data_IF_127492865977
#
_entry.id   IF_127492865977
#
_cell.length_a   1.000
_cell.length_b   1.000
_cell.length_c   1.000
_cell.angle_alpha   90.00
_cell.angle_beta   90.00
_cell.angle_gamma   90.00
#
_symmetry.space_group_name_H-M   'P 1'
#
loop_
_entity.id
_entity.type
_entity.pdbx_description
1 polymer ?
#
# COMPACT_ATOMS: atom_id res chain seq x y z
N UNK A 1 -3.75 10.86 -1.21
CA UNK A 1 -2.50 11.40 -0.27
C UNK A 1 -1.33 10.95 0.28
N UNK A 2 -0.41 10.24 -0.22
CA UNK A 2 0.97 9.49 0.11
C UNK A 2 1.89 10.21 1.09
N UNK A 3 2.10 9.36 1.78
CA UNK A 3 3.65 9.43 3.04
C UNK A 3 4.46 8.52 3.35
N UNK A 4 5.27 9.05 3.18
CA UNK A 4 7.04 7.83 3.07
C UNK A 4 7.51 8.26 4.11
N UNK A 5 7.97 7.41 4.84
CA UNK A 5 8.78 7.43 6.37
C UNK A 5 10.19 7.91 5.87
N UNK A 6 11.01 7.69 4.45
CA UNK A 6 11.60 8.46 4.10
C UNK A 6 11.55 9.55 3.37
N UNK A 7 11.96 10.05 2.82
CA UNK A 7 12.07 11.73 1.89
C UNK A 7 11.31 11.12 0.76
N UNK A 8 12.12 9.30 0.52
CA UNK A 8 11.86 8.79 -1.09
C UNK A 8 11.02 7.57 -0.79
N UNK A 9 10.50 7.03 -1.51
CA UNK A 9 9.67 5.49 -1.87
C UNK A 9 11.32 4.97 -2.22
N UNK A 10 11.13 3.48 -2.14
CA UNK A 10 12.49 2.44 -1.88
C UNK A 10 12.57 2.28 -3.73
N UNK A 11 11.64 2.62 -4.63
CA UNK A 11 11.54 2.38 -5.97
C UNK A 11 10.39 2.86 -6.44
N UNK A 12 10.36 3.48 -7.98
CA UNK A 12 8.62 3.18 -8.64
C UNK A 12 7.99 1.89 -8.66
N UNK A 13 8.71 1.01 -8.37
CA UNK A 13 7.92 -0.10 -8.25
C UNK A 13 8.94 -1.32 -7.49
N UNK A 14 8.03 -1.63 -6.67
CA UNK A 14 8.76 -2.71 -5.53
C UNK A 14 7.52 -3.69 -5.19
N UNK A 15 7.84 -4.59 -4.22
CA UNK A 15 6.81 -5.59 -3.91
C UNK A 15 7.23 -5.73 -2.26
N UNK A 16 5.75 -5.83 -1.14
CA UNK A 16 6.15 -5.27 -0.08
C UNK A 16 4.41 -5.93 0.75
N UNK A 17 4.21 -5.64 1.75
CA UNK A 17 3.25 -6.39 2.83
C UNK A 17 1.95 -4.85 2.89
N UNK A 18 1.16 -5.18 1.95
CA UNK A 18 -0.05 -4.07 2.02
C UNK A 18 -0.76 -4.04 3.44
N UNK A 19 -1.02 -3.33 4.25
CA UNK A 19 -2.33 -3.69 4.96
C UNK A 19 -3.35 -2.39 4.94
N UNK A 20 -4.31 -2.79 5.48
CA UNK A 20 -5.49 -2.38 4.77
C UNK A 20 -6.70 -2.13 5.81
N UNK A 21 -6.28 -2.67 6.93
CA UNK A 21 -7.12 -2.77 7.85
C UNK A 21 -6.45 -2.81 9.23
N UNK A 22 -6.69 -2.28 10.59
CA UNK A 22 -6.09 -2.30 12.05
C UNK A 22 -5.46 -3.92 12.17
N UNK A 23 -6.67 -4.76 11.83
CA UNK A 23 -6.65 -6.51 12.14
C UNK A 23 -6.17 -7.61 11.12
N UNK A 24 -5.72 -6.63 9.88
CA UNK A 24 -5.30 -7.33 8.61
C UNK A 24 -3.58 -7.46 9.26
N UNK A 25 -2.93 -8.61 8.89
CA UNK A 25 -1.69 -9.18 8.96
C UNK A 25 -1.05 -8.79 8.13
N UNK A 26 -1.42 -7.90 7.04
CA UNK A 26 -1.02 -7.31 5.63
C UNK A 26 -0.56 -8.94 4.74
N UNK A 27 -0.96 -8.32 3.32
CA UNK A 27 -0.72 -9.19 2.51
C UNK A 27 0.46 -8.93 1.61
N UNK A 28 0.70 -9.93 0.68
CA UNK A 28 1.68 -9.32 -0.49
C UNK A 28 1.10 -8.48 -1.80
N UNK A 29 1.83 -7.50 -1.73
CA UNK A 29 1.28 -6.82 -2.93
C UNK A 29 2.34 -6.07 -3.83
N UNK A 30 2.26 -5.67 -4.67
CA UNK A 30 3.06 -4.99 -6.04
C UNK A 30 2.61 -3.58 -5.95
N UNK A 31 3.44 -2.96 -5.36
CA UNK A 31 3.84 -1.04 -5.71
C UNK A 31 4.05 -0.56 -6.59
N UNK A 32 3.11 0.21 -7.55
CA UNK A 32 4.01 1.31 -8.32
C UNK A 32 3.24 2.54 -7.88
N UNK A 33 4.74 3.00 -7.78
CA UNK A 33 4.57 4.66 -7.59
C UNK A 33 4.89 5.77 -9.54
N UNK A 34 3.38 6.36 -9.09
CA UNK A 34 3.67 6.80 -10.72
C UNK A 34 2.75 8.90 -10.17
N UNK A 35 3.57 9.41 -10.14
CA UNK A 35 2.75 11.12 -10.41
C UNK A 35 2.39 11.49 -9.13
N UNK A 36 3.22 10.51 -7.85
CA UNK A 36 2.64 10.67 -6.58
C UNK A 36 1.83 10.17 -5.78
N UNK A 37 1.01 9.06 -7.04
CA UNK A 37 0.39 8.67 -6.60
C UNK A 37 0.79 7.17 -6.06
N UNK A 38 0.14 5.94 -5.74
CA UNK A 38 0.62 4.67 -5.30
C UNK A 38 -0.83 3.69 -5.92
N UNK A 39 0.00 2.58 -6.77
CA UNK A 39 -1.22 1.60 -7.07
C UNK A 39 -0.51 0.62 -6.82
N UNK A 40 -1.39 -0.31 -6.16
CA UNK A 40 -1.31 -1.26 -5.52
C UNK A 40 -1.76 -2.85 -5.51
N UNK A 41 -1.28 -3.59 -6.31
CA UNK A 41 -1.78 -4.86 -6.85
C UNK A 41 -1.64 -5.85 -5.88
N UNK A 42 -2.93 -6.50 -5.31
CA UNK A 42 -2.27 -7.26 -4.41
C UNK A 42 -2.44 -8.57 -5.00
N UNK A 43 -1.17 -9.79 -4.84
CA UNK A 43 -0.95 -11.11 -5.34
C UNK A 43 -1.94 -11.75 -5.24
N UNK A 44 -3.32 -11.34 -4.21
CA UNK A 44 -4.42 -13.33 -3.91
C UNK A 44 -5.53 -11.16 -3.65
N UNK A 45 -6.79 -11.90 -3.97
CA UNK A 45 -7.93 -11.07 -3.57
C UNK A 45 -7.92 -10.59 -2.23
N UNK A 46 -8.30 -9.27 -2.09
CA UNK A 46 -8.35 -8.64 -0.55
C UNK A 46 -9.62 -8.41 -0.47
N UNK A 47 -10.24 -8.98 0.53
CA UNK A 47 -11.86 -8.59 0.60
C UNK A 47 -12.30 -7.21 1.83
N UNK A 48 -13.09 -6.38 1.39
CA UNK A 48 -13.92 -5.58 1.73
C UNK A 48 -12.74 -4.51 2.09
N UNK A 49 -12.47 -4.23 0.83
CA UNK A 49 -11.21 -3.01 0.49
C UNK A 49 -12.20 -1.75 0.46
N UNK A 50 -12.41 -0.48 1.01
CA UNK A 50 -13.19 0.69 1.17
C UNK A 50 -12.64 1.97 1.20
N UNK A 51 -12.88 2.74 0.29
CA UNK A 51 -11.99 4.20 0.10
C UNK A 51 -12.78 4.59 1.09
N UNK A 52 -11.25 5.60 1.41
CA UNK A 52 -11.43 6.42 2.56
C UNK A 52 -11.13 5.34 3.88
N UNK A 53 -10.24 3.89 3.89
CA UNK A 53 -9.51 3.49 4.91
C UNK A 53 -7.64 3.43 4.32
N UNK A 54 -7.03 3.50 5.33
CA UNK A 54 -5.60 3.53 4.93
C UNK A 54 -5.32 2.15 4.37
N UNK A 55 -4.19 2.43 3.36
CA UNK A 55 -2.93 1.27 2.81
C UNK A 55 -1.58 1.88 3.81
N UNK A 56 -1.49 0.91 4.36
CA UNK A 56 -0.06 1.17 4.85
C UNK A 56 0.78 -0.07 4.56
N UNK A 57 2.04 0.20 4.20
CA UNK A 57 2.98 -0.77 3.42
C UNK A 57 4.12 -1.10 4.64
N UNK A 58 4.84 -2.46 4.42
CA UNK A 58 5.65 -3.12 5.59
C UNK A 58 6.98 -3.57 4.34
N UNK A 59 7.86 -3.29 4.54
CA UNK A 59 9.24 -4.41 4.41
C UNK A 59 9.47 -5.22 5.53
N UNK A 60 8.65 -6.32 5.96
CA UNK A 60 9.31 -7.25 7.36
C UNK A 60 8.71 -5.89 7.96
N UNK A 61 8.93 -5.46 9.26
CA UNK A 61 8.86 -5.13 10.12
C UNK A 61 8.62 -3.76 10.55
N UNK A 62 9.54 -3.01 8.68
CA UNK A 62 9.72 -1.72 8.73
C UNK A 62 7.96 -1.21 7.94
N UNK A 63 8.12 -0.17 8.73
CA UNK A 63 7.49 0.51 7.87
C UNK A 63 7.95 1.65 6.92
N UNK A 64 7.44 1.25 5.51
CA UNK A 64 7.54 2.18 4.15
C UNK A 64 6.85 3.40 3.92
N UNK A 65 5.68 3.41 4.57
CA UNK A 65 4.40 4.97 4.28
C UNK A 65 3.28 3.98 4.15
N UNK A 66 2.44 4.74 3.26
CA UNK A 66 1.29 4.55 3.40
C UNK A 66 0.48 5.84 2.58
N UNK A 67 -0.94 5.17 2.53
CA UNK A 67 -1.75 6.56 1.89
C UNK A 67 -3.24 6.16 2.23
N UNK A 68 -4.52 7.39 1.64
CA UNK A 68 -5.81 6.94 1.84
C UNK A 68 -6.19 5.90 0.40
N UNK A 69 -6.90 4.73 0.05
CA UNK A 69 -7.41 4.48 -0.80
C UNK A 69 -8.74 5.06 -1.68
N UNK A 70 -8.19 5.62 -2.02
CA UNK A 70 -9.63 6.41 -3.04
C UNK A 70 -10.45 5.38 -3.78
N UNK A 71 -9.74 4.80 -4.54
CA UNK A 71 -10.34 3.61 -5.67
C UNK A 71 -9.94 2.24 -5.41
N UNK A 72 -11.22 1.53 -5.72
CA UNK A 72 -10.64 -0.23 -5.65
C UNK A 72 -11.47 -0.74 -7.00
N UNK A 73 -10.19 -0.94 -7.61
CA UNK A 73 -9.76 -1.84 -9.40
C UNK A 73 -9.97 -3.05 -9.00
N UNK A 74 -11.32 -3.56 -9.73
CA UNK A 74 -11.24 -4.88 -9.90
C UNK A 74 -10.96 -5.59 -11.28
#
# INVERSE_FOLDING_TARGET
DVKWILEEPPSTEFSCYGKIRYRHEGALCKVIVQKGEIFCEFLKPQMAITPGQALVLYEDDRLLGGGWIEEVID
#
